data_IF_612979785818
#
_entry.id   IF_612979785818
#
_cell.length_a   1.000
_cell.length_b   1.000
_cell.length_c   1.000
_cell.angle_alpha   90.00
_cell.angle_beta   90.00
_cell.angle_gamma   90.00
#
_symmetry.space_group_name_H-M   'P 1'
#
loop_
_entity.id
_entity.type
_entity.pdbx_description
1 polymer ?
#
# COMPACT_ATOMS: atom_id res chain seq x y z
N UNK A 1 6.42 21.44 20.96
CA UNK A 1 6.92 22.08 19.64
C UNK A 1 5.89 21.55 18.45
N UNK A 2 5.19 22.52 17.69
CA UNK A 2 4.53 22.51 16.99
C UNK A 2 4.93 21.73 15.59
N UNK A 3 4.44 20.72 15.20
CA UNK A 3 4.68 19.77 13.75
C UNK A 3 4.26 20.87 12.42
N UNK A 4 5.54 21.11 11.38
CA UNK A 4 4.88 21.89 10.39
C UNK A 4 4.93 20.51 9.15
N UNK A 5 3.90 20.45 8.75
CA UNK A 5 3.01 19.61 7.83
C UNK A 5 2.81 20.39 6.14
N UNK A 6 3.27 19.98 5.21
CA UNK A 6 2.95 20.55 3.80
C UNK A 6 1.38 20.27 3.69
N UNK A 7 0.93 21.00 3.32
CA UNK A 7 -0.57 20.83 2.17
C UNK A 7 -0.90 19.85 1.53
N UNK A 8 -1.71 19.46 1.69
CA UNK A 8 -2.01 17.46 1.21
C UNK A 8 -1.85 18.23 -0.79
N UNK A 9 -2.51 19.19 -1.13
CA UNK A 9 -2.56 19.27 -2.44
C UNK A 9 -1.34 19.32 -3.06
N UNK A 10 -0.19 19.88 -1.82
CA UNK A 10 1.23 19.54 -2.95
C UNK A 10 1.79 18.20 -2.51
N UNK A 11 2.06 17.40 -1.32
CA UNK A 11 1.89 15.93 -0.97
C UNK A 11 1.60 15.18 -2.44
N UNK A 12 0.04 15.45 -2.75
CA UNK A 12 -0.60 14.57 -3.81
C UNK A 12 -0.38 14.92 -5.14
N UNK A 13 0.14 16.23 -5.31
CA UNK A 13 1.06 16.78 -6.74
C UNK A 13 2.06 16.33 -6.84
N UNK A 14 3.05 16.14 -5.59
CA UNK A 14 3.96 15.91 -5.73
C UNK A 14 4.07 13.79 -6.01
N UNK A 15 3.02 13.23 -5.40
CA UNK A 15 2.90 12.14 -5.57
C UNK A 15 2.64 11.96 -6.95
N UNK A 16 1.72 12.26 -7.50
CA UNK A 16 0.99 12.18 -9.14
C UNK A 16 2.24 11.99 -9.69
N UNK A 17 2.85 14.01 -9.86
CA UNK A 17 4.42 13.80 -10.69
C UNK A 17 5.59 12.88 -11.09
N UNK A 18 6.00 12.84 -9.52
CA UNK A 18 7.14 11.66 -9.20
C UNK A 18 6.82 10.50 -9.92
N UNK A 19 6.09 9.55 -9.07
CA UNK A 19 5.61 8.08 -9.45
C UNK A 19 5.40 7.43 -10.33
N UNK A 20 5.01 8.17 -11.31
CA UNK A 20 4.70 7.61 -12.43
C UNK A 20 5.91 7.14 -13.52
N UNK A 21 7.21 8.30 -12.86
CA UNK A 21 8.29 7.58 -13.55
C UNK A 21 8.63 6.49 -12.89
N UNK A 22 8.47 5.87 -12.35
CA UNK A 22 9.10 4.64 -11.48
C UNK A 22 8.44 3.65 -12.15
N UNK A 23 7.92 2.92 -12.70
CA UNK A 23 7.46 1.67 -13.67
C UNK A 23 8.85 0.61 -13.69
N UNK A 24 9.90 1.08 -13.86
CA UNK A 24 11.22 0.25 -13.90
C UNK A 24 11.23 -0.48 -11.93
N UNK A 25 10.66 0.47 -11.17
CA UNK A 25 11.04 -0.41 -9.94
C UNK A 25 9.76 -1.38 -9.83
N UNK A 26 8.65 -0.85 -10.55
CA UNK A 26 7.15 -1.85 -10.53
C UNK A 26 7.76 -2.86 -11.14
N UNK A 27 8.05 -2.94 -12.35
CA UNK A 27 9.32 -3.91 -13.25
C UNK A 27 10.10 -4.97 -12.15
N UNK A 28 11.22 -4.12 -11.78
CA UNK A 28 12.16 -4.83 -11.02
C UNK A 28 11.77 -5.48 -9.39
N UNK A 29 10.19 -4.94 -8.98
CA UNK A 29 9.97 -6.44 -7.94
C UNK A 29 8.95 -7.14 -8.44
N UNK A 30 8.27 -6.71 -9.27
CA UNK A 30 7.08 -7.91 -9.99
C UNK A 30 7.66 -8.94 -10.79
N UNK A 31 8.74 -8.86 -11.17
CA UNK A 31 9.58 -9.64 -12.12
C UNK A 31 9.92 -10.79 -11.56
N UNK A 32 9.82 -11.62 -12.14
CA UNK A 32 10.30 -13.35 -11.02
C UNK A 32 9.37 -13.77 -9.85
N UNK A 33 9.04 -12.95 -9.18
CA UNK A 33 7.64 -13.60 -8.66
C UNK A 33 6.54 -14.10 -9.13
N UNK A 34 6.38 -15.11 -10.61
CA UNK A 34 5.67 -15.64 -11.23
C UNK A 34 5.29 -17.21 -9.87
N UNK A 35 6.33 -17.85 -10.19
CA UNK A 35 6.48 -19.06 -9.22
C UNK A 35 5.58 -19.11 -8.46
N UNK A 36 6.42 -17.92 -7.58
CA UNK A 36 5.85 -17.72 -5.94
C UNK A 36 4.23 -17.47 -6.22
N UNK A 37 3.86 -16.74 -7.26
CA UNK A 37 2.36 -16.19 -7.20
C UNK A 37 1.89 -17.34 -7.38
N UNK A 38 1.85 -17.99 -8.82
CA UNK A 38 1.35 -19.63 -8.84
C UNK A 38 1.09 -20.56 -7.54
N UNK A 39 2.15 -20.70 -7.15
CA UNK A 39 2.51 -21.51 -5.67
C UNK A 39 1.41 -21.45 -4.85
N UNK A 40 1.68 -20.14 -4.57
CA UNK A 40 0.64 -19.18 -3.30
C UNK A 40 -0.84 -19.28 -3.81
N UNK A 41 -1.20 -19.00 -4.96
CA UNK A 41 -2.78 -18.51 -5.40
C UNK A 41 -2.70 -19.62 -5.57
N UNK A 42 -2.04 -20.83 -5.86
CA UNK A 42 -3.12 -22.44 -5.96
C UNK A 42 -3.36 -22.97 -4.66
N UNK A 43 -2.44 -22.56 -3.48
CA UNK A 43 -2.69 -23.07 -2.45
C UNK A 43 -3.89 -22.76 -1.77
N UNK A 44 -4.16 -21.51 -2.29
CA UNK A 44 -5.23 -20.49 -1.45
C UNK A 44 -6.78 -21.02 -2.16
N UNK A 45 -7.02 -22.38 -2.15
CA UNK A 45 -7.85 -22.52 -2.96
C UNK A 45 -9.25 -23.11 -2.09
N UNK A 46 -8.78 -23.64 -1.37
CA UNK A 46 -9.79 -23.91 0.10
C UNK A 46 -9.86 -22.70 0.71
N UNK A 47 -9.30 -21.88 0.84
CA UNK A 47 -9.68 -20.31 1.25
C UNK A 47 -10.97 -19.83 0.45
N UNK A 48 -10.66 -19.84 -1.12
CA UNK A 48 -11.46 -19.22 -2.12
C UNK A 48 -13.27 -19.95 -1.78
N UNK A 49 -13.12 -21.62 -2.10
CA UNK A 49 -14.06 -22.29 -1.37
C UNK A 49 -14.55 -22.25 -0.26
N UNK A 50 -14.41 -21.47 1.09
CA UNK A 50 -14.82 -20.63 1.99
C UNK A 50 -15.67 -19.93 1.97
N UNK A 51 -15.19 -18.97 0.77
CA UNK A 51 -16.18 -17.64 0.11
C UNK A 51 -17.41 -18.08 -1.09
N UNK A 52 -17.19 -19.26 -1.53
CA UNK A 52 -17.80 -19.81 -3.06
C UNK A 52 -18.11 -21.01 -2.78
N UNK A 53 -19.52 -20.87 -2.50
CA UNK A 53 -20.60 -22.44 -2.15
C UNK A 53 -20.85 -23.07 -3.41
N UNK A 54 -20.57 -22.78 -4.38
CA UNK A 54 -20.61 -23.79 -6.12
C UNK A 54 -19.42 -24.52 -5.57
N UNK A 55 -20.21 -26.30 -5.77
CA UNK A 55 -19.00 -27.06 -6.03
C UNK A 55 -17.69 -27.30 -6.63
N UNK A 56 -16.96 -27.81 -6.56
CA UNK A 56 -15.61 -28.57 -7.34
C UNK A 56 -15.03 -26.93 -7.87
N UNK A 57 -15.33 -25.67 -6.96
CA UNK A 57 -14.63 -24.36 -6.90
C UNK A 57 -13.18 -23.91 -6.94
N UNK A 58 -12.60 -25.05 -6.07
CA UNK A 58 -11.76 -24.78 -5.36
C UNK A 58 -10.53 -25.84 -6.21
N UNK A 59 -10.99 -26.64 -7.00
CA UNK A 59 -10.42 -27.52 -8.29
C UNK A 59 -9.97 -26.47 -9.16
N UNK A 60 -11.60 -26.20 -9.75
CA UNK A 60 -11.64 -25.29 -11.00
C UNK A 60 -10.58 -23.84 -10.79
N UNK A 61 -10.63 -23.12 -9.50
CA UNK A 61 -9.81 -22.41 -8.99
C UNK A 61 -7.97 -22.42 -9.18
N UNK A 62 -7.86 -23.81 -8.62
CA UNK A 62 -6.11 -24.16 -8.66
C UNK A 62 -6.05 -24.83 -10.55
N UNK A 63 -6.53 -25.12 -11.02
CA UNK A 63 -6.58 -25.44 -12.48
C UNK A 63 -6.57 -24.31 -13.35
N UNK A 64 -7.61 -23.14 -13.16
CA UNK A 64 -7.00 -22.10 -13.97
C UNK A 64 -5.88 -21.53 -13.53
N UNK A 65 -5.38 -21.14 -11.82
CA UNK A 65 -4.22 -21.04 -11.70
C UNK A 65 -2.79 -21.07 -11.83
N UNK A 66 -3.23 -22.51 -12.75
CA UNK A 66 -2.06 -23.43 -13.40
C UNK A 66 -2.12 -23.12 -14.42
N UNK A 67 -3.11 -23.42 -15.37
CA UNK A 67 -3.22 -23.04 -16.55
C UNK A 67 -2.56 -21.79 -17.21
N UNK A 68 -2.92 -20.94 -16.25
CA UNK A 68 -2.40 -19.24 -16.48
C UNK A 68 -0.38 -19.17 -16.64
N UNK A 69 -0.22 -19.90 -15.10
CA UNK A 69 1.11 -20.76 -14.61
C UNK A 69 2.29 -19.07 -14.57
N UNK A 70 3.34 -19.06 -13.65
CA UNK A 70 4.22 -18.49 -13.64
C UNK A 70 4.24 -17.49 -15.24
N UNK A 71 4.49 -18.28 -16.22
CA UNK A 71 5.09 -17.25 -17.46
C UNK A 71 3.64 -16.42 -18.07
N UNK A 72 2.90 -16.35 -17.49
CA UNK A 72 1.75 -15.76 -18.08
C UNK A 72 1.56 -14.53 -17.11
N UNK A 73 1.84 -14.49 -15.70
CA UNK A 73 2.10 -13.54 -14.78
C UNK A 73 3.18 -12.81 -15.47
N UNK A 74 4.51 -13.24 -15.76
CA UNK A 74 5.63 -12.51 -16.05
C UNK A 74 5.51 -11.72 -17.23
N UNK A 75 4.80 -12.56 -18.26
CA UNK A 75 4.71 -11.90 -19.49
C UNK A 75 3.34 -10.44 -19.12
N UNK A 76 2.63 -10.51 -18.27
CA UNK A 76 1.32 -9.76 -17.99
C UNK A 76 2.39 -8.31 -16.86
N UNK A 77 3.35 -8.69 -16.22
CA UNK A 77 4.05 -7.72 -15.60
C UNK A 77 4.67 -7.37 -16.50
N UNK A 78 5.20 -7.69 -17.74
CA UNK A 78 6.27 -7.04 -18.32
C UNK A 78 5.32 -5.93 -19.67
N UNK A 79 4.32 -7.12 -20.00
CA UNK A 79 3.90 -6.43 -21.87
C UNK A 79 2.59 -5.25 -21.11
N UNK A 80 2.17 -5.43 -19.79
CA UNK A 80 0.84 -4.28 -19.00
C UNK A 80 1.03 -3.81 -18.12
N UNK A 81 1.47 -4.49 -17.10
CA UNK A 81 1.71 -3.72 -15.86
C UNK A 81 2.40 -2.66 -15.96
N UNK A 82 3.55 -2.75 -16.74
CA UNK A 82 4.97 -1.44 -16.54
C UNK A 82 4.12 -0.34 -17.63
N UNK A 83 3.51 -0.47 -18.51
CA UNK A 83 2.85 0.41 -19.44
C UNK A 83 1.26 0.89 -18.58
N UNK A 84 0.72 0.57 -17.38
CA UNK A 84 -0.05 0.89 -16.55
C UNK A 84 0.11 1.10 -15.81
N UNK A 85 1.51 1.08 -15.13
CA UNK A 85 1.61 1.89 -13.78
C UNK A 85 1.39 3.12 -13.65
N UNK A 86 1.66 3.91 -14.79
CA UNK A 86 1.94 5.91 -14.93
C UNK A 86 0.81 6.02 -14.82
N UNK A 87 -0.44 5.23 -15.51
CA UNK A 87 -1.63 5.68 -15.95
C UNK A 87 -2.94 5.52 -14.49
N UNK A 88 -2.49 4.55 -13.76
CA UNK A 88 -2.57 3.55 -12.53
C UNK A 88 -2.91 5.22 -11.50
N UNK A 89 -1.55 5.25 -11.42
CA UNK A 89 -0.52 6.10 -10.36
C UNK A 89 -1.65 7.83 -10.47
N UNK A 90 -1.88 8.36 -11.89
CA UNK A 90 -3.08 9.51 -12.30
C UNK A 90 -4.00 9.32 -11.86
N UNK A 91 -5.07 8.28 -12.12
CA UNK A 91 -6.37 7.65 -11.38
C UNK A 91 -6.11 7.68 -9.94
N UNK A 92 -5.08 7.59 -9.11
CA UNK A 92 -5.30 7.41 -8.13
C UNK A 92 -4.83 8.38 -7.17
N UNK A 93 -4.65 9.80 -8.02
CA UNK A 93 -4.40 10.89 -7.21
C UNK A 93 -4.99 10.98 -5.44
N UNK A 94 -6.40 11.14 -6.26
CA UNK A 94 -7.61 11.55 -5.04
C UNK A 94 -8.20 10.21 -4.53
N UNK A 95 -7.53 9.02 -4.81
CA UNK A 95 -7.67 8.26 -3.32
C UNK A 95 -6.17 8.21 -2.21
N UNK A 96 -5.02 8.40 -2.95
CA UNK A 96 -3.86 8.77 -2.35
C UNK A 96 -4.04 10.06 -1.52
N UNK A 97 -4.98 10.94 -1.86
CA UNK A 97 -5.30 12.56 -1.15
C UNK A 97 -5.93 12.24 -0.01
N UNK A 98 -7.05 11.21 0.05
CA UNK A 98 -8.00 11.23 0.27
C UNK A 98 -7.56 10.27 2.17
N UNK A 99 -6.62 9.16 1.46
CA UNK A 99 -6.35 8.26 2.41
C UNK A 99 -4.94 8.48 3.69
N UNK A 100 -4.03 9.40 3.20
CA UNK A 100 -3.14 10.09 3.51
C UNK A 100 -3.90 11.76 4.03
N UNK A 101 -4.34 12.30 3.91
CA UNK A 101 -5.01 13.70 4.66
C UNK A 101 -4.99 13.46 5.94
N UNK A 102 -6.07 12.23 6.38
CA UNK A 102 -6.10 12.55 7.99
C UNK A 102 -5.23 12.07 8.62
N UNK A 103 -3.84 11.41 8.06
CA UNK A 103 -2.78 10.97 9.00
C UNK A 103 -1.76 12.49 8.90
N UNK A 104 -1.71 13.48 7.84
CA UNK A 104 -1.28 14.75 7.99
C UNK A 104 -1.58 15.78 8.67
N UNK A 105 -3.25 15.72 8.97
CA UNK A 105 -4.13 16.37 9.70
C UNK A 105 -3.53 16.48 10.97
N UNK A 106 -3.34 14.88 11.51
CA UNK A 106 -2.94 14.50 13.13
C UNK A 106 -1.90 14.86 13.22
N UNK A 107 -0.90 14.81 12.43
CA UNK A 107 0.31 15.27 12.75
C UNK A 107 0.44 16.65 12.90
N UNK A 108 -0.14 17.37 11.99
CA UNK A 108 -0.48 18.83 12.11
C UNK A 108 -0.97 18.95 13.52
N UNK A 109 -1.48 18.69 13.92
CA UNK A 109 -2.32 18.76 15.33
C UNK A 109 -1.35 18.60 16.17
N UNK A 110 -0.37 18.04 16.39
CA UNK A 110 0.38 17.55 17.67
C UNK A 110 1.55 18.45 17.90
N UNK A 111 1.20 18.93 19.42
CA UNK A 111 2.62 19.74 20.20
C UNK A 111 3.26 18.80 20.44
N UNK A 112 4.08 18.65 20.42
CA UNK A 112 5.12 17.52 20.52
C UNK A 112 6.16 17.73 22.03
N UNK A 113 6.66 17.00 22.74
CA UNK A 113 7.49 17.54 24.05
C UNK A 113 8.44 18.10 23.33
N UNK A 114 9.69 19.19 24.48
CA UNK A 114 10.79 19.48 23.89
C UNK A 114 11.97 18.52 23.46
N UNK A 115 12.74 19.09 22.35
CA UNK A 115 13.96 18.07 22.15
C UNK A 115 15.27 18.40 23.38
N UNK A 116 15.66 17.33 23.59
CA UNK A 116 16.80 16.79 24.38
C UNK A 116 18.20 16.69 23.57
N UNK A 117 19.05 16.82 24.09
CA UNK A 117 20.44 16.90 23.48
C UNK A 117 20.51 14.85 22.61
N UNK A 118 21.22 15.40 21.77
CA UNK A 118 21.40 14.68 20.10
C UNK A 118 21.57 13.20 20.95
N UNK A 119 20.82 12.15 20.82
CA UNK A 119 21.22 11.14 21.78
C UNK A 119 20.42 10.86 22.54
N UNK A 120 19.99 11.47 23.44
CA UNK A 120 19.56 11.45 24.88
C UNK A 120 18.03 10.54 24.34
N UNK A 121 17.74 9.76 25.47
CA UNK A 121 16.66 8.57 25.45
C UNK A 121 15.26 9.33 25.61
N UNK A 122 15.40 10.75 26.31
CA UNK A 122 13.56 11.48 26.08
C UNK A 122 13.38 12.05 25.04
N UNK A 123 14.56 11.62 23.90
CA UNK A 123 13.90 12.39 22.79
C UNK A 123 12.78 11.35 21.66
N UNK A 124 12.98 9.96 22.35
CA UNK A 124 12.16 8.26 21.90
C UNK A 124 10.59 8.91 22.74
N UNK A 125 10.37 9.83 23.83
CA UNK A 125 8.64 10.39 24.02
C UNK A 125 7.91 10.82 22.76
N UNK A 126 9.14 11.76 21.69
CA UNK A 126 8.69 12.85 20.91
C UNK A 126 7.99 11.40 19.88
N UNK A 127 8.90 10.55 19.33
CA UNK A 127 8.39 9.37 18.35
C UNK A 127 7.25 8.60 18.79
N UNK A 128 7.23 8.11 20.18
CA UNK A 128 5.74 7.48 20.81
C UNK A 128 4.64 9.06 20.92
N UNK A 129 4.94 9.76 20.90
CA UNK A 129 4.15 10.93 21.01
C UNK A 129 3.14 10.73 19.19
N UNK A 130 3.67 10.82 18.04
CA UNK A 130 3.46 10.37 16.95
C UNK A 130 3.03 9.14 16.68
N UNK A 131 3.89 8.20 17.20
CA UNK A 131 3.28 6.50 16.96
C UNK A 131 1.77 6.39 16.93
N UNK A 132 1.70 7.09 18.59
CA UNK A 132 0.64 6.74 19.51
C UNK A 132 -0.76 7.49 18.56
N UNK A 133 -0.82 9.05 17.93
CA UNK A 133 -1.34 9.06 17.37
C UNK A 133 -2.24 8.78 15.97
N UNK A 134 -1.01 8.70 15.57
CA UNK A 134 -1.13 8.26 14.04
C UNK A 134 -1.72 6.66 14.37
N UNK A 135 -1.51 5.65 15.15
CA UNK A 135 -1.86 4.28 15.06
C UNK A 135 -3.68 4.91 15.69
N UNK A 136 -4.41 6.04 16.58
CA UNK A 136 -5.10 5.88 17.41
C UNK A 136 -6.26 6.38 15.85
N UNK A 137 -5.74 7.33 15.24
CA UNK A 137 -6.24 7.59 13.52
C UNK A 137 -6.63 6.58 13.19
N UNK A 138 -5.90 5.43 12.59
CA UNK A 138 -5.68 4.35 11.81
C UNK A 138 -7.00 3.38 12.37
N UNK A 139 -6.82 3.04 13.97
CA UNK A 139 -7.96 2.62 14.25
C UNK A 139 -9.66 3.17 13.81
N UNK A 140 -9.49 4.72 14.52
CA UNK A 140 -10.69 4.96 14.51
C UNK A 140 -11.14 5.14 12.73
N UNK A 141 -10.18 4.90 11.55
CA UNK A 141 -11.12 4.90 9.86
C UNK A 141 -11.56 4.06 9.90
N UNK A 142 -10.44 2.53 10.57
CA UNK A 142 -10.92 1.45 10.12
C UNK A 142 -12.51 1.33 10.82
N UNK A 143 -12.41 1.66 11.99
CA UNK A 143 -14.02 1.47 12.60
C UNK A 143 -15.18 2.37 12.05
N UNK A 144 -14.64 3.18 11.36
CA UNK A 144 -16.05 3.92 10.36
C UNK A 144 -16.25 3.05 9.08
N UNK A 145 -14.85 2.62 9.35
CA UNK A 145 -15.63 1.55 7.91
C UNK A 145 -14.79 2.63 6.23
N UNK A 146 -14.08 3.50 6.77
CA UNK A 146 -12.87 4.31 6.05
C UNK A 146 -11.51 3.91 5.57
#
# INVERSE_FOLDING_TARGET
>A
MAIKVKPISDVAKKWGDVTPGRSAYFEAGAMGAGTDWEKNTAAAAKAYKAGVSAGNIEQMFAGGVKKAGAGKYERKVRDVGVSRFSQDVQAAVGDYQNGVQPMLDTIASLTLSPRAPRGSEANLTRVREVATALNKKRLSLRAAGA
#
